data_IF_202477977537
#
_entry.id   IF_202477977537
#
_cell.length_a   1.000
_cell.length_b   1.000
_cell.length_c   1.000
_cell.angle_alpha   90.00
_cell.angle_beta   90.00
_cell.angle_gamma   90.00
#
_symmetry.space_group_name_H-M   'P 1'
#
loop_
_entity.id
_entity.type
_entity.pdbx_description
1 polymer ?
#
# COMPACT_ATOMS: atom_id res chain seq x y z
N UNK A 1 12.44 7.46 -1.85
CA UNK A 1 11.44 6.83 -2.70
C UNK A 1 11.40 5.37 -2.44
N UNK A 2 10.17 4.76 -1.84
CA UNK A 2 10.41 3.39 -1.67
C UNK A 2 9.72 2.58 -2.34
N UNK A 3 9.43 1.58 -2.87
CA UNK A 3 8.80 0.82 -3.91
C UNK A 3 8.47 -0.58 -3.29
N UNK A 4 7.26 -0.77 -2.70
CA UNK A 4 6.15 -2.44 -2.65
C UNK A 4 5.58 -2.98 -3.30
N UNK A 5 6.11 -4.46 -3.85
CA UNK A 5 5.27 -5.16 -4.67
C UNK A 5 4.43 -5.73 -3.79
N UNK A 6 3.70 -6.12 -4.30
CA UNK A 6 2.49 -7.03 -3.68
C UNK A 6 1.95 -8.59 -5.07
N UNK A 7 0.95 -9.30 -4.55
CA UNK A 7 0.37 -10.03 -5.74
C UNK A 7 -0.51 -9.05 -6.76
N UNK A 8 -0.89 -7.92 -5.82
CA UNK A 8 -2.13 -7.18 -6.11
C UNK A 8 -1.70 -6.27 -7.14
N UNK A 9 -0.38 -6.03 -7.20
CA UNK A 9 0.21 -4.49 -8.09
C UNK A 9 1.28 -4.19 -7.13
N UNK A 10 1.59 -3.13 -7.25
CA UNK A 10 3.19 -2.45 -6.67
C UNK A 10 2.33 -1.06 -6.35
N UNK A 11 2.91 -0.42 -5.22
CA UNK A 11 3.07 0.95 -4.42
C UNK A 11 4.21 1.59 -4.35
N UNK A 12 4.35 2.70 -4.70
CA UNK A 12 5.49 3.98 -4.54
C UNK A 12 4.85 4.60 -3.31
N UNK A 13 5.60 4.77 -2.55
CA UNK A 13 5.50 5.98 -0.95
C UNK A 13 6.75 6.74 -1.50
N UNK A 14 6.73 8.16 -0.72
CA UNK A 14 7.60 8.82 0.04
C UNK A 14 7.38 8.80 1.36
N UNK A 15 8.34 8.51 2.14
CA UNK A 15 8.36 8.60 3.70
C UNK A 15 8.54 10.08 4.09
N UNK A 16 7.88 10.89 4.84
CA UNK A 16 8.17 12.34 5.12
C UNK A 16 8.65 12.17 6.69
N UNK A 17 9.35 13.82 6.97
CA UNK A 17 9.31 13.46 8.43
C UNK A 17 8.07 13.57 9.88
N UNK A 18 7.24 13.42 8.67
CA UNK A 18 5.89 14.00 9.35
C UNK A 18 4.52 12.42 9.04
N UNK A 19 4.87 11.75 7.72
CA UNK A 19 3.84 11.30 7.30
C UNK A 19 4.52 10.51 5.97
N UNK A 20 3.34 9.58 5.46
CA UNK A 20 3.69 9.02 4.41
C UNK A 20 2.76 9.40 3.23
N UNK A 21 3.22 9.74 1.85
CA UNK A 21 2.98 10.60 0.86
C UNK A 21 2.94 9.30 -0.47
N UNK A 22 1.96 8.94 -0.69
CA UNK A 22 1.57 7.97 -1.44
C UNK A 22 2.33 8.77 -3.25
N UNK A 23 3.40 7.92 -3.94
CA UNK A 23 3.61 8.61 -5.19
C UNK A 23 2.63 7.77 -6.39
N UNK A 24 2.50 6.42 -6.55
CA UNK A 24 1.87 5.76 -7.01
C UNK A 24 1.04 4.64 -6.80
N UNK A 25 -0.14 3.63 -6.81
CA UNK A 25 -0.50 2.48 -7.02
C UNK A 25 -0.86 2.68 -8.48
N UNK A 26 -0.31 1.25 -8.77
CA UNK A 26 -0.24 0.78 -10.00
C UNK A 26 -0.90 -0.97 -9.36
N UNK A 27 -2.00 -1.37 -10.19
CA UNK A 27 -2.76 -2.76 -10.03
C UNK A 27 -2.31 -3.31 -11.24
N UNK A 28 -1.91 -5.01 -10.97
CA UNK A 28 -1.86 -5.91 -11.80
C UNK A 28 -3.03 -6.69 -12.55
N UNK A 29 -2.81 -6.83 -13.45
CA UNK A 29 -4.37 -6.75 -14.47
C UNK A 29 -5.38 -8.26 -13.97
N UNK A 30 -6.40 -7.28 -13.25
CA UNK A 30 -7.37 -7.82 -12.80
C UNK A 30 -7.63 -7.64 -11.45
N UNK A 31 -7.02 -6.62 -11.01
CA UNK A 31 -6.85 -6.17 -9.84
C UNK A 31 -7.41 -4.55 -9.79
N UNK A 32 -8.12 -4.33 -8.73
CA UNK A 32 -8.41 -2.64 -8.63
C UNK A 32 -8.11 -2.15 -7.24
N UNK A 33 -7.75 -1.17 -7.65
CA UNK A 33 -7.19 -0.36 -6.28
C UNK A 33 -7.80 0.65 -5.43
N UNK A 34 -7.89 0.63 -4.00
CA UNK A 34 -8.27 1.51 -3.31
C UNK A 34 -7.56 1.83 -2.31
N UNK A 35 -7.20 3.52 -1.98
CA UNK A 35 -6.09 3.51 -0.97
C UNK A 35 -6.97 4.42 0.22
N UNK A 36 -6.59 4.77 1.49
CA UNK A 36 -7.05 4.79 2.69
C UNK A 36 -5.82 5.40 3.49
N UNK A 37 -5.77 6.71 3.79
CA UNK A 37 -5.20 7.73 4.66
C UNK A 37 -5.94 8.16 5.76
N UNK A 38 -6.08 7.60 7.40
CA UNK A 38 -7.04 8.32 7.97
C UNK A 38 -6.13 8.91 9.19
N UNK A 39 -4.89 8.80 8.86
CA UNK A 39 -3.82 9.59 9.57
C UNK A 39 -2.74 10.30 8.69
N UNK A 40 -2.05 11.05 9.14
CA UNK A 40 -0.60 11.11 7.92
C UNK A 40 0.10 10.47 8.26
N UNK A 41 0.60 9.66 9.04
CA UNK A 41 1.49 8.57 9.38
C UNK A 41 1.52 7.45 8.69
N UNK A 42 0.11 6.89 8.59
CA UNK A 42 -0.16 5.79 7.90
C UNK A 42 -1.27 5.64 6.76
N UNK A 43 -0.72 5.25 5.12
CA UNK A 43 -1.23 4.76 4.62
C UNK A 43 -0.92 3.58 3.86
N UNK A 44 -2.61 2.90 4.13
CA UNK A 44 -3.08 1.75 3.28
C UNK A 44 -3.54 1.72 1.47
N UNK A 45 -3.23 0.67 0.85
CA UNK A 45 -3.48 0.85 -0.13
C UNK A 45 -3.74 -0.67 -0.21
N UNK A 46 -5.40 -1.01 -0.63
CA UNK A 46 -5.51 -2.39 -1.22
C UNK A 46 -5.72 -2.55 -2.50
N UNK A 47 -5.46 -3.61 -2.78
CA UNK A 47 -5.41 -4.17 -4.22
C UNK A 47 -6.76 -5.66 -4.64
N UNK A 48 -7.40 -6.15 -5.07
CA UNK A 48 -8.81 -6.64 -4.99
C UNK A 48 -9.00 -7.09 -5.88
N UNK A 49 -8.78 -8.50 -6.46
CA UNK A 49 -9.04 -9.40 -7.12
C UNK A 49 -11.11 -10.05 -6.92
N UNK A 50 -10.94 -10.80 -7.80
CA UNK A 50 -12.39 -12.06 -7.73
C UNK A 50 -11.89 -13.11 -6.68
N UNK A 51 -10.83 -12.91 -6.33
CA UNK A 51 -10.52 -14.31 -5.72
C UNK A 51 -9.03 -14.01 -4.61
N UNK A 52 -8.99 -12.88 -4.27
CA UNK A 52 -7.64 -12.11 -3.80
C UNK A 52 -7.50 -10.67 -3.41
N UNK A 53 -6.90 -10.66 -2.55
CA UNK A 53 -6.55 -9.39 -1.68
C UNK A 53 -5.32 -9.01 -1.22
N UNK A 54 -4.70 -8.07 -1.77
CA UNK A 54 -3.51 -7.28 -1.06
C UNK A 54 -3.52 -6.09 -0.48
N UNK A 55 -3.25 -5.83 1.20
CA UNK A 55 -2.94 -4.85 1.32
C UNK A 55 -1.46 -4.75 1.83
N UNK A 56 -1.54 -3.33 1.28
CA UNK A 56 0.08 -2.31 2.04
C UNK A 56 -0.36 -1.77 2.87
N UNK A 57 0.61 -1.56 3.57
CA UNK A 57 0.28 -0.84 4.45
C UNK A 57 1.52 0.26 5.01
N UNK A 58 2.11 1.21 4.82
CA UNK A 58 3.12 1.99 5.19
C UNK A 58 2.63 3.48 6.35
N UNK A 59 3.89 3.31 7.57
CA UNK A 59 3.67 4.24 7.91
C UNK A 59 5.22 4.46 8.58
N UNK A 60 4.94 5.13 9.36
CA UNK A 60 6.53 5.99 9.72
C UNK A 60 6.58 6.01 11.23
N UNK A 61 5.45 5.26 11.88
CA UNK A 61 5.83 4.97 13.38
C UNK A 61 5.92 3.51 13.73
N UNK A 62 6.63 3.08 14.48
CA UNK A 62 7.79 3.64 15.80
C UNK A 62 8.61 4.32 14.53
N UNK A 63 9.12 3.71 12.88
CA UNK A 63 10.18 3.87 11.85
C UNK A 63 9.47 3.39 10.71
N UNK A 64 10.09 4.10 9.74
CA UNK A 64 9.46 4.19 8.20
C UNK A 64 9.93 2.79 8.00
N UNK A 65 8.33 2.18 7.51
CA UNK A 65 8.67 0.84 6.93
C UNK A 65 6.96 0.38 6.03
N UNK A 66 7.13 -0.47 5.28
CA UNK A 66 5.70 -1.39 4.93
C UNK A 66 5.83 -2.23 4.90
N UNK A 67 4.45 -2.80 5.07
CA UNK A 67 4.02 -4.23 5.29
C UNK A 67 3.03 -4.62 4.29
N UNK A 68 3.39 -5.82 3.72
CA UNK A 68 2.30 -6.60 2.41
C UNK A 68 1.69 -7.78 3.62
N UNK A 69 0.48 -7.83 3.55
CA UNK A 69 -0.96 -9.06 3.81
C UNK A 69 -1.70 -9.43 2.23
N UNK A 70 -1.21 -10.44 2.25
CA UNK A 70 -1.93 -11.40 0.90
C UNK A 70 -2.89 -12.44 1.79
N UNK A 71 -3.59 -11.98 1.12
CA UNK A 71 -5.33 -13.17 1.15
C UNK A 71 -6.37 -13.57 -0.21
N UNK A 72 -6.69 -14.81 0.19
CA UNK A 72 -7.96 -15.57 -0.81
C UNK A 72 -9.05 -14.61 -0.26
N UNK A 73 -10.08 -14.57 -1.00
CA UNK A 73 -11.68 -13.72 -0.79
C UNK A 73 -12.48 -14.73 -0.48
#
# INVERSE_FOLDING_TARGET
MYTVPSQGGKVTVRYGSRGVCLISAVPDRGFKTTTSQTADDTLTVTFTSADHRSVVTATIEPSAKASVRESSL
#
